data_IF_920625934064
#
_entry.id   IF_920625934064
#
_cell.length_a   1.000
_cell.length_b   1.000
_cell.length_c   1.000
_cell.angle_alpha   90.00
_cell.angle_beta   90.00
_cell.angle_gamma   90.00
#
_symmetry.space_group_name_H-M   'P 1'
#
loop_
_entity.id
_entity.type
_entity.pdbx_description
1 polymer ?
#
# COMPACT_ATOMS: atom_id res chain seq x y z
N UNK A 1 19.59 -22.14 -3.72
CA UNK A 1 18.76 -20.94 -2.81
C UNK A 1 17.23 -21.31 -3.28
N UNK A 2 16.80 -21.29 -1.76
CA UNK A 2 15.27 -21.78 -1.77
C UNK A 2 14.35 -21.22 -1.93
N UNK A 3 13.69 -21.56 -3.25
CA UNK A 3 12.50 -21.05 -3.64
C UNK A 3 11.08 -20.62 -3.06
N UNK A 4 11.43 -21.85 -2.25
CA UNK A 4 10.22 -21.81 -0.71
C UNK A 4 10.33 -20.42 -0.11
N UNK A 5 11.18 -20.09 0.45
CA UNK A 5 12.19 -19.10 1.23
C UNK A 5 11.92 -17.32 0.28
N UNK A 6 12.16 -17.27 -0.77
CA UNK A 6 11.58 -16.23 -1.55
C UNK A 6 10.05 -16.11 -1.65
N UNK A 7 9.49 -17.06 -2.03
CA UNK A 7 8.26 -17.03 -2.33
C UNK A 7 7.59 -16.29 -0.95
N UNK A 8 7.65 -16.49 0.55
CA UNK A 8 7.13 -16.09 1.57
C UNK A 8 7.61 -14.91 1.91
N UNK A 9 8.88 -14.31 1.12
CA UNK A 9 9.33 -12.93 1.52
C UNK A 9 8.15 -12.19 0.56
N UNK A 10 8.28 -12.25 -0.53
CA UNK A 10 7.38 -11.46 -1.37
C UNK A 10 5.94 -11.85 -0.59
N UNK A 11 5.57 -12.73 -0.65
CA UNK A 11 3.96 -12.54 0.39
C UNK A 11 3.64 -12.05 1.46
N UNK A 12 5.11 -12.03 2.45
CA UNK A 12 5.29 -11.19 3.22
C UNK A 12 5.12 -9.46 2.99
N UNK A 13 5.87 -9.12 2.00
CA UNK A 13 6.04 -7.45 1.33
C UNK A 13 4.14 -7.13 0.81
N UNK A 14 3.75 -7.87 0.36
CA UNK A 14 2.43 -8.05 -0.35
C UNK A 14 1.13 -7.28 1.23
N UNK A 15 1.33 -8.34 1.54
CA UNK A 15 0.59 -8.37 3.02
C UNK A 15 0.72 -7.22 4.07
N UNK A 16 2.03 -6.48 4.20
CA UNK A 16 2.30 -5.33 4.82
C UNK A 16 1.52 -3.91 3.77
N UNK A 17 1.74 -4.59 2.26
CA UNK A 17 1.27 -3.21 1.53
C UNK A 17 -0.41 -3.15 1.47
N UNK A 18 -1.11 -4.87 1.49
CA UNK A 18 -2.83 -4.66 1.77
C UNK A 18 -2.94 -4.21 3.25
N UNK A 19 -2.15 -4.27 3.93
CA UNK A 19 -2.54 -3.55 5.79
C UNK A 19 -2.52 -1.87 5.66
N UNK A 20 -1.65 -1.45 4.67
CA UNK A 20 -1.49 -0.20 4.26
C UNK A 20 -2.25 0.53 3.73
N UNK A 21 -3.18 0.07 2.59
CA UNK A 21 -4.12 0.21 1.80
C UNK A 21 -5.91 0.50 2.64
N UNK A 22 -5.84 -1.09 3.61
CA UNK A 22 -6.86 -1.10 4.46
C UNK A 22 -6.95 0.22 5.00
N UNK A 23 -6.08 0.06 6.14
CA UNK A 23 -5.63 0.83 6.91
C UNK A 23 -6.14 2.64 6.41
N UNK A 24 -5.64 2.75 4.96
CA UNK A 24 -5.89 4.25 4.41
C UNK A 24 -7.22 4.24 4.17
N UNK A 25 -8.22 3.25 3.60
CA UNK A 25 -9.20 2.87 3.20
C UNK A 25 -10.23 3.74 4.13
N UNK A 26 -9.93 3.02 5.55
CA UNK A 26 -10.29 3.34 6.81
C UNK A 26 -10.35 4.39 7.35
N UNK A 27 -8.91 5.04 7.47
CA UNK A 27 -9.02 6.42 7.83
C UNK A 27 -9.80 7.74 6.74
N UNK A 28 -9.57 7.03 5.52
CA UNK A 28 -9.92 7.74 4.33
C UNK A 28 -11.82 7.85 4.29
N UNK A 29 -12.28 7.49 5.02
CA UNK A 29 -13.66 7.06 4.96
C UNK A 29 -14.41 7.47 6.64
N UNK A 30 -12.72 7.79 7.39
CA UNK A 30 -13.63 8.24 8.99
C UNK A 30 -13.55 9.60 9.27
N UNK A 31 -14.57 10.71 9.57
CA UNK A 31 -14.63 11.21 10.23
C UNK A 31 -12.99 12.04 10.75
N UNK A 32 -12.54 13.05 10.80
CA UNK A 32 -10.96 13.57 11.63
C UNK A 32 -11.56 13.24 12.96
N UNK A 33 -13.10 14.04 13.13
CA UNK A 33 -12.44 13.75 14.65
C UNK A 33 -12.85 13.05 15.44
N UNK A 34 -13.10 11.56 14.62
CA UNK A 34 -12.83 10.29 15.24
C UNK A 34 -11.51 9.27 15.35
N UNK A 35 -10.66 10.25 14.56
CA UNK A 35 -9.53 9.13 13.97
C UNK A 35 -8.21 9.74 15.68
N UNK A 36 -8.25 8.65 16.30
CA UNK A 36 -6.47 8.90 17.18
C UNK A 36 -5.25 9.26 16.12
N UNK A 37 -4.72 10.01 17.11
CA UNK A 37 -3.56 10.13 16.88
C UNK A 37 -2.18 9.06 16.31
N UNK A 38 -2.56 8.18 17.55
CA UNK A 38 -2.00 7.00 17.37
C UNK A 38 -2.21 6.14 16.39
N UNK A 39 -3.40 5.98 15.49
CA UNK A 39 -4.27 5.24 14.87
C UNK A 39 -3.18 5.63 13.68
N UNK A 40 -3.60 7.21 13.18
CA UNK A 40 -2.83 7.86 11.80
C UNK A 40 -1.02 7.50 11.81
N UNK A 41 -0.33 7.49 13.37
CA UNK A 41 1.18 7.53 13.46
C UNK A 41 1.38 6.19 13.04
N UNK A 42 0.55 4.80 13.57
CA UNK A 42 0.75 3.91 12.79
C UNK A 42 0.36 3.20 11.57
N UNK A 43 -0.87 4.15 11.06
CA UNK A 43 -0.57 3.50 9.44
C UNK A 43 0.32 4.15 8.88
N UNK A 44 0.47 5.47 9.20
CA UNK A 44 2.34 6.54 8.40
C UNK A 44 3.36 5.24 8.65
N UNK A 45 3.32 4.68 9.67
CA UNK A 45 4.68 4.10 9.95
C UNK A 45 4.12 2.14 9.18
N UNK A 46 3.25 1.99 8.74
CA UNK A 46 2.73 0.73 7.58
C UNK A 46 3.03 0.65 6.89
N UNK A 47 3.13 2.15 5.94
CA UNK A 47 3.07 2.65 4.65
C UNK A 47 4.56 2.63 4.58
N UNK A 48 5.53 3.80 5.14
CA UNK A 48 6.92 3.68 5.51
C UNK A 48 7.45 1.87 4.94
N UNK A 49 7.32 1.18 6.02
CA UNK A 49 7.83 -0.38 5.76
C UNK A 49 7.33 -0.56 4.89
N UNK A 50 5.89 -0.74 3.75
CA UNK A 50 5.29 -0.69 2.83
C UNK A 50 6.18 -0.47 1.83
N UNK A 51 6.64 0.40 1.48
CA UNK A 51 7.18 1.52 0.69
C UNK A 51 9.04 0.97 0.63
N UNK A 52 9.58 1.00 1.73
CA UNK A 52 10.74 0.37 1.69
C UNK A 52 10.82 -1.19 1.29
N UNK A 53 9.73 -1.99 2.10
CA UNK A 53 9.93 -3.22 1.28
C UNK A 53 9.69 -3.92 -0.60
N UNK A 54 8.94 -2.94 -0.94
CA UNK A 54 8.87 -2.89 -1.90
C UNK A 54 10.20 -2.11 -3.03
N UNK A 55 11.03 -1.78 -2.07
CA UNK A 55 12.19 -1.10 -2.85
C UNK A 55 13.14 -2.00 -3.76
N UNK A 56 12.82 -3.28 -3.76
CA UNK A 56 13.43 -4.50 -5.02
C UNK A 56 13.06 -4.21 -6.27
N UNK A 57 13.84 -4.23 -7.06
CA UNK A 57 14.46 -4.27 -8.44
C UNK A 57 13.52 -4.55 -9.82
N UNK A 58 12.55 -4.75 -9.72
CA UNK A 58 11.70 -4.27 -10.88
C UNK A 58 10.95 -3.61 -10.67
N UNK A 59 11.03 -3.04 -12.16
CA UNK A 59 9.93 -1.66 -12.56
C UNK A 59 8.50 -1.95 -12.56
N UNK A 60 7.92 -3.05 -12.59
CA UNK A 60 6.67 -3.04 -11.47
C UNK A 60 6.14 -2.90 -10.73
N UNK A 61 7.03 -3.21 -9.40
CA UNK A 61 6.43 -2.31 -8.28
C UNK A 61 6.69 -1.14 -7.82
N UNK A 62 7.94 -0.36 -9.14
CA UNK A 62 8.17 1.12 -8.82
C UNK A 62 7.10 1.72 -8.86
N UNK A 63 5.67 1.15 -9.60
CA UNK A 63 4.65 2.20 -10.29
C UNK A 63 3.84 2.05 -8.57
N UNK A 64 3.65 1.02 -8.21
CA UNK A 64 3.27 0.50 -6.48
C UNK A 64 3.43 1.30 -5.65
N UNK A 65 4.81 1.77 -5.61
CA UNK A 65 5.12 2.11 -4.34
C UNK A 65 5.51 3.94 -5.12
N UNK A 66 5.15 4.25 -5.91
CA UNK A 66 4.89 5.35 -6.16
C UNK A 66 3.67 5.97 -5.54
N UNK A 67 2.52 5.00 -6.24
CA UNK A 67 1.17 4.74 -5.58
C UNK A 67 0.66 4.87 -3.97
N UNK A 68 1.77 4.03 -3.59
CA UNK A 68 1.86 3.91 -2.27
C UNK A 68 2.40 5.10 -1.14
N UNK A 69 3.48 6.38 -1.77
CA UNK A 69 3.68 7.28 -1.50
C UNK A 69 2.70 8.28 -1.82
N UNK A 70 2.06 8.55 -2.91
CA UNK A 70 1.10 9.54 -3.20
C UNK A 70 -0.05 9.38 -2.14
N UNK A 71 -0.88 7.83 -1.79
CA UNK A 71 -1.53 8.00 -0.81
C UNK A 71 -0.97 7.98 0.48
N UNK A 72 0.34 7.75 1.05
CA UNK A 72 1.01 8.90 1.94
C UNK A 72 0.68 9.91 2.52
N UNK A 73 1.24 10.80 1.02
CA UNK A 73 0.90 12.14 0.78
C UNK A 73 -0.59 12.49 1.52
N UNK A 74 -1.45 12.13 0.92
CA UNK A 74 -2.93 12.44 1.22
C UNK A 74 -3.51 12.22 2.24
N UNK A 75 -2.61 11.00 3.18
CA UNK A 75 -2.58 10.77 4.40
C UNK A 75 -2.40 11.85 5.58
N UNK A 76 -1.33 12.32 4.56
CA UNK A 76 -0.33 13.46 5.76
C UNK A 76 -1.23 14.86 5.61
N UNK A 77 -1.62 15.05 4.20
CA UNK A 77 -2.85 16.51 4.54
C UNK A 77 -4.02 16.08 5.00
N UNK A 78 -4.63 15.44 5.27
CA UNK A 78 -5.72 14.78 5.80
C UNK A 78 -6.65 16.05 6.19
N UNK A 79 -5.97 17.41 7.20
CA UNK A 79 -6.53 18.13 7.25
C UNK A 79 -7.83 18.82 6.98
N UNK A 80 -6.48 19.03 5.54
CA UNK A 80 -7.14 19.80 4.38
C UNK A 80 -7.76 19.40 3.16
N UNK A 81 -8.00 17.92 3.25
CA UNK A 81 -9.03 17.29 2.13
C UNK A 81 -9.87 18.13 1.56
N UNK A 82 -9.95 18.60 0.65
CA UNK A 82 -11.09 18.75 -0.10
C UNK A 82 -11.74 16.82 -0.60
N UNK A 83 -13.42 16.86 -0.49
CA UNK A 83 -14.44 15.81 -0.92
C UNK A 83 -13.58 15.38 -2.43
N UNK A 84 -13.01 16.32 -3.34
CA UNK A 84 -12.33 15.50 -4.69
C UNK A 84 -11.14 14.61 -4.29
N UNK A 85 -10.09 15.36 -3.16
CA UNK A 85 -8.91 14.69 -3.22
C UNK A 85 -9.41 13.38 -2.60
N UNK A 86 -10.22 13.09 -1.35
CA UNK A 86 -10.35 12.32 -0.97
C UNK A 86 -10.93 11.47 -1.34
N UNK A 87 -11.91 11.57 -3.00
CA UNK A 87 -12.18 11.14 -3.96
C UNK A 87 -11.37 10.30 -4.48
N UNK A 88 -10.43 11.37 -5.10
CA UNK A 88 -9.21 10.39 -5.47
C UNK A 88 -8.20 10.04 -4.96
N UNK A 89 -7.83 10.01 -3.70
CA UNK A 89 -7.37 8.83 -2.77
C UNK A 89 -8.20 7.92 -2.52
N UNK A 90 -9.52 7.68 -2.65
CA UNK A 90 -9.84 6.26 -2.53
C UNK A 90 -9.82 5.48 -3.99
N UNK A 91 -10.24 6.06 -4.89
CA UNK A 91 -10.12 5.74 -6.07
C UNK A 91 -8.45 4.88 -6.20
N UNK A 92 -7.72 5.88 -6.16
CA UNK A 92 -5.86 5.29 -6.02
C UNK A 92 -6.02 3.88 -5.09
N UNK A 93 -6.58 4.22 -3.63
CA UNK A 93 -6.48 2.72 -2.86
C UNK A 93 -7.09 1.63 -3.44
N UNK A 94 -8.44 1.78 -4.34
CA UNK A 94 -9.03 1.09 -5.23
C UNK A 94 -8.06 0.46 -6.16
N UNK A 95 -7.20 1.10 -7.02
CA UNK A 95 -6.39 0.69 -8.18
C UNK A 95 -5.10 -0.17 -7.43
N UNK A 96 -4.56 0.66 -6.26
CA UNK A 96 -3.59 -0.31 -5.51
C UNK A 96 -3.77 -1.50 -5.26
N UNK A 97 -4.89 -2.22 -4.36
CA UNK A 97 -5.65 -2.80 -4.01
C UNK A 97 -5.43 -4.18 -5.03
N UNK A 98 -6.34 -3.55 -5.86
CA UNK A 98 -6.25 -4.57 -7.45
C UNK A 98 -5.23 -5.30 -8.00
N UNK A 99 -4.52 -4.33 -7.83
CA UNK A 99 -2.59 -4.63 -8.17
C UNK A 99 -2.08 -5.18 -7.51
N UNK A 100 -2.46 -4.88 -5.89
CA UNK A 100 -1.38 -6.19 -5.29
C UNK A 100 -2.34 -7.70 -5.61
N UNK A 101 -3.77 -7.81 -5.61
CA UNK A 101 -4.30 -8.86 -5.92
C UNK A 101 -3.96 -9.37 -6.80
N UNK A 102 -3.87 -8.94 -8.25
CA UNK A 102 -2.85 -9.87 -9.33
C UNK A 102 -2.38 -10.23 -9.10
N UNK A 103 -0.77 -9.23 -8.68
CA UNK A 103 0.28 -9.77 -8.21
C UNK A 103 0.34 -11.16 -7.20
N UNK A 104 0.03 -11.03 -6.06
CA UNK A 104 -0.93 -12.00 -5.49
C UNK A 104 -1.19 -13.65 -6.08
N UNK A 105 -1.81 -13.63 -7.33
CA UNK A 105 -2.48 -14.23 -8.27
C UNK A 105 -1.70 -14.88 -9.19
N UNK A 106 -0.79 -13.86 -9.40
CA UNK A 106 0.29 -14.63 -10.47
C UNK A 106 1.14 -15.80 -9.70
N UNK A 107 0.64 -16.65 -9.38
CA UNK A 107 2.04 -17.93 -9.30
C UNK A 107 3.54 -17.50 -9.51
N UNK A 108 4.21 -17.69 -8.76
CA UNK A 108 6.07 -17.59 -9.55
C UNK A 108 5.89 -18.39 -10.63
N UNK A 109 5.58 -18.17 -12.07
CA UNK A 109 5.67 -18.47 -12.89
C UNK A 109 7.38 -18.26 -12.90
N UNK A 110 8.23 -20.05 -12.62
CA UNK A 110 9.74 -19.96 -12.88
C UNK A 110 9.78 -19.90 -14.42
N UNK A 111 9.87 -18.82 -14.65
CA UNK A 111 11.02 -18.44 -15.96
C UNK A 111 12.36 -17.92 -15.98
N UNK A 112 12.73 -19.81 -15.61
CA UNK A 112 13.92 -19.29 -15.86
C UNK A 112 14.19 -19.39 -17.59
N UNK A 113 14.76 -18.65 -18.05
CA UNK A 113 15.61 -18.03 -19.17
C UNK A 113 16.90 -17.75 -18.89
#
# INVERSE_FOLDING_TARGET
>A
MDTKKIYLTELKKMECCFRAVKGARYILNTQISKIQADELHTLKSTFYVAVERLHMKADRLFSLQRQLREVLTLINMRCDLSEHERMMALQLTDEIEERLRLELSEKPTGRLR
#
